data_IF_643944029476
#
_entry.id   IF_643944029476
#
_cell.length_a   1.000
_cell.length_b   1.000
_cell.length_c   1.000
_cell.angle_alpha   90.00
_cell.angle_beta   90.00
_cell.angle_gamma   90.00
#
_symmetry.space_group_name_H-M   'P 1'
#
loop_
_entity.id
_entity.type
_entity.pdbx_description
1 polymer ?
#
# COMPACT_ATOMS: atom_id res chain seq x y z
N UNK A 1 -1.07 -0.93 13.38
CA UNK A 1 -2.56 -1.61 12.76
C UNK A 1 -4.31 -1.46 13.13
N UNK A 2 -3.98 -1.74 14.98
CA UNK A 2 -5.55 -1.30 15.93
C UNK A 2 -5.58 0.15 15.56
N UNK A 3 -5.31 1.34 15.29
CA UNK A 3 -5.92 2.41 15.04
C UNK A 3 -5.96 2.68 13.25
N UNK A 4 -5.77 2.33 12.36
CA UNK A 4 -6.24 1.80 11.23
C UNK A 4 -7.67 1.43 11.48
N UNK A 5 -7.42 0.08 12.02
CA UNK A 5 -8.93 -0.36 12.05
C UNK A 5 -9.67 0.06 12.99
N UNK A 6 -9.58 0.77 13.89
CA UNK A 6 -10.64 1.37 14.43
C UNK A 6 -10.92 3.03 13.59
N UNK A 7 -10.36 3.26 12.67
CA UNK A 7 -11.00 4.53 11.93
C UNK A 7 -11.78 3.95 10.34
N UNK A 8 -11.35 2.74 10.31
CA UNK A 8 -12.38 1.81 9.03
C UNK A 8 -13.50 1.84 10.03
N UNK A 9 -13.64 1.25 11.24
CA UNK A 9 -14.69 0.66 11.57
C UNK A 9 -15.33 2.25 12.18
N UNK A 10 -15.38 3.19 12.41
CA UNK A 10 -15.75 4.37 12.70
C UNK A 10 -16.71 5.41 11.73
N UNK A 11 -16.97 4.58 10.67
CA UNK A 11 -17.44 4.97 9.43
C UNK A 11 -19.08 4.49 9.03
N UNK A 12 -19.42 4.92 8.21
CA UNK A 12 -21.09 3.97 7.58
C UNK A 12 -20.93 2.76 6.72
N UNK A 13 -20.11 1.99 6.83
CA UNK A 13 -19.59 0.80 6.50
C UNK A 13 -19.88 -0.55 7.23
N UNK A 14 -20.69 -1.44 7.12
CA UNK A 14 -20.92 -2.70 8.09
C UNK A 14 -19.87 -3.30 8.39
N UNK A 15 -19.73 -3.36 9.43
CA UNK A 15 -18.53 -4.36 10.30
C UNK A 15 -17.73 -5.76 9.48
N UNK A 16 -19.22 -6.14 9.18
CA UNK A 16 -18.89 -7.50 8.47
C UNK A 16 -18.11 -7.67 7.07
N UNK A 17 -18.10 -6.14 6.91
CA UNK A 17 -17.83 -5.75 5.22
C UNK A 17 -15.89 -5.67 4.82
N UNK A 18 -15.80 -5.33 6.29
CA UNK A 18 -14.39 -5.24 6.26
C UNK A 18 -13.45 -6.24 6.26
N UNK A 19 -12.71 -6.51 6.05
CA UNK A 19 -11.60 -7.67 6.29
C UNK A 19 -9.64 -7.07 6.12
N UNK A 20 -9.33 -7.72 7.38
CA UNK A 20 -7.62 -7.58 7.06
C UNK A 20 -7.18 -9.10 6.55
N UNK A 21 -6.58 -9.00 5.63
CA UNK A 21 -5.62 -10.14 4.90
C UNK A 21 -4.55 -9.88 5.45
N UNK A 22 -3.72 -10.98 6.28
CA UNK A 22 -2.52 -11.03 6.30
C UNK A 22 -1.60 -12.33 6.90
N UNK A 23 0.30 -12.49 6.13
CA UNK A 23 0.12 -14.50 6.48
C UNK A 23 -0.20 -14.44 7.51
N UNK A 24 -0.65 -16.11 7.89
CA UNK A 24 -1.36 -16.37 9.04
C UNK A 24 0.09 -17.26 9.40
N UNK A 25 0.00 -17.39 11.13
CA UNK A 25 1.24 -18.54 11.96
C UNK A 25 0.66 -19.78 11.77
N UNK A 26 0.90 -20.96 12.05
CA UNK A 26 0.79 -22.29 11.87
C UNK A 26 -0.68 -22.58 12.97
N UNK A 27 -0.49 -21.94 14.13
CA UNK A 27 -1.43 -22.08 14.60
C UNK A 27 -2.78 -21.16 14.36
N UNK A 28 -2.69 -19.60 13.87
CA UNK A 28 -3.82 -19.20 13.05
C UNK A 28 -4.70 -19.63 11.95
N UNK A 29 -3.46 -20.69 11.33
CA UNK A 29 -4.01 -21.11 10.15
C UNK A 29 -4.95 -22.86 10.53
N UNK A 30 -4.28 -23.31 11.37
CA UNK A 30 -4.84 -24.28 11.88
C UNK A 30 -5.14 -26.01 10.29
N UNK A 31 -3.98 -25.42 9.77
CA UNK A 31 -3.61 -26.56 8.65
C UNK A 31 -4.18 -26.19 7.08
N UNK A 32 -5.10 -25.18 7.21
CA UNK A 32 -5.67 -24.76 6.29
C UNK A 32 -5.31 -23.43 5.21
N UNK A 33 -5.45 -23.53 4.07
CA UNK A 33 -5.24 -22.50 2.85
C UNK A 33 -5.29 -21.15 3.56
N UNK A 34 -6.46 -20.87 4.42
CA UNK A 34 -6.90 -19.49 4.64
C UNK A 34 -7.81 -19.93 6.34
N UNK A 35 -7.54 -18.70 7.30
CA UNK A 35 -8.71 -19.03 8.61
C UNK A 35 -9.30 -17.43 8.69
N UNK A 36 -10.54 -17.28 9.01
CA UNK A 36 -10.94 -16.36 9.19
C UNK A 36 -10.99 -16.05 10.72
N UNK A 37 -10.72 -15.34 11.44
CA UNK A 37 -10.72 -14.73 12.84
C UNK A 37 -11.40 -13.49 13.44
N UNK A 38 -12.59 -13.19 12.96
CA UNK A 38 -13.36 -12.34 13.30
C UNK A 38 -13.35 -11.68 11.85
N UNK A 39 -12.31 -10.35 11.61
CA UNK A 39 -12.43 -9.42 10.53
C UNK A 39 -11.10 -10.01 9.79
N UNK A 40 -10.01 -10.88 10.71
CA UNK A 40 -8.54 -10.70 10.39
C UNK A 40 -8.32 -12.58 9.40
N UNK A 41 -8.18 -12.25 8.11
CA UNK A 41 -7.84 -13.01 7.24
C UNK A 41 -6.30 -13.47 7.39
N UNK A 42 -6.46 -14.62 7.63
CA UNK A 42 -5.46 -15.78 7.45
C UNK A 42 -4.87 -16.45 6.73
N UNK A 43 -3.64 -15.95 5.87
CA UNK A 43 -3.77 -16.77 4.35
C UNK A 43 -2.49 -17.37 4.86
N UNK A 44 -2.43 -18.76 4.21
CA UNK A 44 -1.07 -19.52 4.32
C UNK A 44 0.18 -19.17 3.42
N UNK A 45 0.54 -18.07 3.28
CA UNK A 45 1.61 -17.27 2.16
C UNK A 45 2.30 -16.62 3.11
N UNK A 46 3.64 -16.66 2.88
CA UNK A 46 4.23 -15.24 3.14
C UNK A 46 4.33 -13.48 2.87
N UNK A 47 4.86 -12.73 4.05
CA UNK A 47 4.42 -11.18 3.61
C UNK A 47 5.59 -10.64 2.63
N UNK A 48 6.25 -11.30 2.53
CA UNK A 48 7.65 -11.33 1.74
C UNK A 48 7.03 -10.55 -0.29
N UNK A 49 7.77 -9.41 -0.49
CA UNK A 49 7.14 -8.60 -1.34
C UNK A 49 6.74 -9.24 -2.62
N UNK A 50 7.80 -10.51 -3.10
CA UNK A 50 7.13 -11.45 -4.69
C UNK A 50 6.03 -12.32 -4.32
N UNK A 51 5.62 -12.50 -3.28
CA UNK A 51 4.19 -13.23 -2.47
C UNK A 51 3.11 -12.76 -2.89
N UNK A 52 3.01 -11.09 -2.73
CA UNK A 52 2.03 -10.29 -2.50
C UNK A 52 1.07 -10.60 -3.76
N UNK A 53 1.36 -11.07 -5.18
CA UNK A 53 0.28 -11.04 -6.03
C UNK A 53 -0.17 -12.81 -5.69
N UNK A 54 0.44 -13.45 -4.90
CA UNK A 54 -0.58 -15.17 -4.73
C UNK A 54 -1.08 -14.44 -3.65
N UNK A 55 -0.42 -13.31 -2.75
CA UNK A 55 -1.64 -13.38 -1.50
C UNK A 55 -2.57 -12.71 -2.06
N UNK A 56 -2.70 -11.84 -3.06
CA UNK A 56 -4.19 -11.51 -3.55
C UNK A 56 -4.58 -12.11 -4.07
N UNK A 57 -4.26 -13.14 -4.71
CA UNK A 57 -5.16 -14.30 -5.47
C UNK A 57 -5.82 -15.05 -4.47
N UNK A 58 -5.06 -15.25 -3.30
CA UNK A 58 -5.78 -16.30 -2.05
C UNK A 58 -6.94 -15.32 -1.41
N UNK A 59 -7.01 -14.28 -1.44
CA UNK A 59 -7.69 -13.35 -0.55
C UNK A 59 -9.13 -13.11 -1.84
N UNK A 60 -8.76 -13.02 -3.25
CA UNK A 60 -9.82 -13.24 -3.64
C UNK A 60 -10.62 -14.71 -3.89
N UNK A 61 -9.79 -15.40 -3.93
CA UNK A 61 -10.12 -17.06 -3.99
C UNK A 61 -11.05 -16.81 -2.59
N UNK A 62 -10.69 -16.79 -1.28
CA UNK A 62 -11.74 -16.70 -0.24
C UNK A 62 -12.54 -15.53 -0.14
N UNK A 63 -12.89 -14.59 -0.74
CA UNK A 63 -13.92 -13.40 -0.88
C UNK A 63 -14.80 -13.95 -1.91
N UNK A 64 -14.19 -14.59 -3.16
CA UNK A 64 -15.39 -15.04 -4.18
C UNK A 64 -16.23 -16.43 -3.21
N UNK A 65 -15.57 -17.30 -2.81
CA UNK A 65 -16.22 -18.74 -1.74
C UNK A 65 -16.77 -17.82 -0.46
N UNK A 66 -16.90 -16.90 -0.20
CA UNK A 66 -17.69 -16.95 1.41
C UNK A 66 -18.45 -15.26 1.18
N UNK A 67 -18.04 -14.65 0.64
CA UNK A 67 -18.80 -12.94 0.76
C UNK A 67 -19.89 -13.17 -0.66
N UNK A 68 -20.61 -12.64 -0.83
CA UNK A 68 -21.29 -12.06 -1.79
C UNK A 68 -21.72 -10.59 -1.76
N UNK A 69 -21.09 -10.17 -2.56
CA UNK A 69 -20.67 -8.42 -2.83
C UNK A 69 -20.77 -7.74 -4.45
N UNK A 70 -21.00 -6.70 -4.58
CA UNK A 70 -20.67 -6.28 -5.84
C UNK A 70 -19.62 -5.68 -6.47
N UNK A 71 -18.72 -4.88 -5.52
CA UNK A 71 -17.11 -4.28 -5.72
C UNK A 71 -16.57 -4.53 -4.00
N UNK A 72 -15.22 -4.75 -4.67
CA UNK A 72 -14.27 -5.09 -4.10
C UNK A 72 -13.24 -3.56 -4.05
N UNK A 73 -12.64 -3.07 -2.43
CA UNK A 73 -12.33 -1.63 -2.67
C UNK A 73 -10.86 -2.17 -1.65
N UNK A 74 -9.91 -2.53 -2.19
CA UNK A 74 -8.52 -2.87 -1.70
C UNK A 74 -7.95 -1.86 -1.32
N UNK A 75 -7.53 -1.17 -0.06
CA UNK A 75 -7.02 -0.18 -0.19
C UNK A 75 -5.06 -0.38 0.50
N UNK A 76 -4.41 -0.24 0.90
CA UNK A 76 -3.12 0.10 1.63
C UNK A 76 -3.36 0.13 2.70
N UNK A 77 -2.93 -0.26 3.66
CA UNK A 77 -2.83 0.43 5.00
C UNK A 77 -2.42 1.59 5.31
N UNK A 78 -1.60 2.62 4.37
CA UNK A 78 -1.42 3.65 4.44
C UNK A 78 -2.46 4.60 3.66
N UNK A 79 -3.41 4.26 3.30
CA UNK A 79 -4.56 4.85 2.66
C UNK A 79 -5.81 5.09 3.46
N UNK A 80 -6.48 6.01 3.51
CA UNK A 80 -8.21 6.10 4.02
C UNK A 80 -8.84 6.05 2.55
N UNK A 81 -9.85 5.39 3.01
CA UNK A 81 -11.13 5.54 2.06
C UNK A 81 -12.39 6.38 3.04
N UNK A 82 -12.76 7.07 2.37
CA UNK A 82 -14.43 7.82 2.53
C UNK A 82 -14.73 7.19 2.08
N UNK A 83 -16.05 6.59 2.86
CA UNK A 83 -17.42 5.42 2.52
C UNK A 83 -18.16 6.52 1.64
N UNK A 84 -18.52 7.53 1.99
CA UNK A 84 -19.28 8.18 1.65
C UNK A 84 -19.57 8.51 -0.13
N UNK A 85 -18.18 9.54 0.36
CA UNK A 85 -17.54 9.58 -0.88
C UNK A 85 -17.10 8.53 -2.39
N UNK A 86 -16.65 7.17 -1.65
CA UNK A 86 -16.35 6.34 -2.23
C UNK A 86 -17.81 5.52 -2.97
N UNK A 87 -18.82 5.08 -1.55
CA UNK A 87 -20.60 5.29 -2.95
C UNK A 87 -20.69 6.29 -3.71
N UNK A 88 -20.53 7.26 -3.50
CA UNK A 88 -20.94 7.74 -4.85
C UNK A 88 -19.82 7.93 -5.90
N UNK A 89 -18.80 7.87 -5.96
CA UNK A 89 -18.15 7.65 -6.86
C UNK A 89 -18.46 6.07 -7.61
N UNK A 90 -18.48 5.25 -6.94
CA UNK A 90 -18.75 3.88 -7.49
C UNK A 90 -20.67 4.41 -8.44
N UNK A 91 -20.87 4.53 -7.82
CA UNK A 91 -22.57 5.16 -8.53
C UNK A 91 -22.41 5.76 -9.78
N UNK A 92 -21.29 6.91 -9.78
CA UNK A 92 -21.48 8.12 -10.66
C UNK A 92 -20.00 6.86 -12.13
N UNK A 93 -19.53 6.04 -11.92
CA UNK A 93 -18.38 6.00 -12.35
C UNK A 93 -18.29 4.48 -13.07
N UNK A 94 -18.91 4.01 -12.16
CA UNK A 94 -19.25 2.46 -11.96
C UNK A 94 -20.03 1.46 -12.38
N UNK A 95 -20.93 1.81 -11.99
CA UNK A 95 -22.50 0.76 -11.64
C UNK A 95 -22.75 0.08 -13.28
N UNK A 96 -22.78 1.51 -14.22
CA UNK A 96 -23.35 0.73 -15.35
C UNK A 96 -22.61 -0.39 -16.10
N UNK A 97 -20.80 -0.29 -15.56
CA UNK A 97 -19.52 -1.06 -15.92
C UNK A 97 -20.04 -2.39 -16.27
N UNK A 98 -19.05 -3.24 -17.33
CA UNK A 98 -19.84 -4.56 -17.27
C UNK A 98 -18.32 -5.10 -16.16
N UNK A 99 -17.08 -4.31 -16.48
CA UNK A 99 -16.13 -5.25 -15.65
C UNK A 99 -15.33 -3.71 -15.10
N UNK A 100 -14.97 -3.81 -13.68
CA UNK A 100 -14.53 -2.69 -13.54
C UNK A 100 -13.12 -3.07 -12.61
N UNK A 101 -12.10 -2.73 -13.71
CA UNK A 101 -10.68 -2.52 -12.75
C UNK A 101 -10.20 -1.11 -12.67
N UNK A 102 -10.43 -0.64 -11.35
CA UNK A 102 -10.57 0.58 -11.38
C UNK A 102 -9.05 1.08 -9.80
N UNK A 103 -9.27 2.35 -10.07
CA UNK A 103 -8.25 3.30 -9.24
C UNK A 103 -7.03 3.77 -9.90
N UNK A 104 -6.41 4.98 -9.31
CA UNK A 104 -5.23 5.89 -9.86
C UNK A 104 -4.32 5.64 -10.87
N UNK A 105 -4.90 5.44 -12.02
CA UNK A 105 -3.99 5.28 -13.27
C UNK A 105 -2.64 5.79 -12.95
N UNK A 106 -1.45 5.15 -13.24
CA UNK A 106 0.02 5.18 -12.95
C UNK A 106 0.63 4.02 -14.40
N UNK A 107 1.74 4.79 -14.38
CA UNK A 107 2.13 4.11 -16.34
C UNK A 107 3.72 3.97 -15.55
N UNK A 108 4.11 2.68 -15.75
CA UNK A 108 5.59 2.41 -15.86
C UNK A 108 5.94 1.36 -16.98
N UNK A 109 7.07 1.00 -17.19
CA UNK A 109 7.94 0.15 -18.54
C UNK A 109 7.64 -1.66 -17.94
N UNK A 110 7.53 -2.56 -18.53
CA UNK A 110 7.61 -3.67 -18.37
C UNK A 110 9.38 -4.00 -18.49
N UNK A 111 9.41 -5.01 -18.27
CA UNK A 111 10.57 -6.00 -18.52
C UNK A 111 11.39 -5.77 -20.28
N UNK A 112 10.87 -5.47 -20.87
CA UNK A 112 10.68 -5.53 -22.78
C UNK A 112 10.66 -4.10 -23.00
N UNK A 113 10.89 -3.14 -22.16
CA UNK A 113 10.11 -1.68 -22.13
C UNK A 113 9.27 -1.22 -22.78
N UNK A 114 8.21 -1.85 -22.90
CA UNK A 114 6.83 -1.07 -23.50
C UNK A 114 5.96 -0.34 -22.24
N UNK A 115 5.12 0.20 -22.80
CA UNK A 115 4.55 0.90 -21.48
C UNK A 115 3.12 0.01 -21.09
N UNK A 116 2.90 0.48 -19.60
CA UNK A 116 1.83 -0.48 -18.73
C UNK A 116 1.54 0.38 -17.62
N UNK A 117 0.13 0.86 -18.57
CA UNK A 117 -0.70 1.46 -17.73
C UNK A 117 -1.46 0.71 -16.48
N UNK A 118 -1.66 0.85 -15.06
CA UNK A 118 -1.92 0.29 -14.20
C UNK A 118 -2.37 1.12 -12.90
N UNK A 119 -3.53 0.22 -12.54
CA UNK A 119 -4.33 1.09 -11.13
C UNK A 119 -3.46 1.17 -10.05
N UNK A 120 -3.23 2.06 -9.73
CA UNK A 120 -2.03 2.35 -8.49
C UNK A 120 -2.46 1.12 -7.13
N UNK A 121 -1.73 -0.13 -6.66
CA UNK A 121 -1.98 -0.95 -5.59
C UNK A 121 -2.48 0.53 -4.07
N UNK A 122 -2.43 1.31 -4.23
CA UNK A 122 -2.77 2.32 -3.15
C UNK A 122 -4.16 2.00 -2.75
N UNK A 123 -4.81 2.09 -3.82
CA UNK A 123 -6.69 1.66 -3.47
C UNK A 123 -7.02 1.04 -4.88
N UNK A 124 -7.33 -0.55 -5.18
CA UNK A 124 -8.09 -1.09 -6.39
C UNK A 124 -9.45 -1.06 -5.98
N UNK A 125 -10.11 -0.80 -6.94
CA UNK A 125 -11.71 -1.24 -7.45
C UNK A 125 -12.18 -2.19 -8.29
N UNK A 126 -12.56 -2.97 -7.84
CA UNK A 126 -12.64 -4.38 -8.84
C UNK A 126 -13.96 -4.37 -8.37
N UNK A 127 -14.78 -4.59 -9.44
CA UNK A 127 -16.35 -5.30 -9.41
C UNK A 127 -15.98 -7.06 -9.46
N UNK A 128 -17.30 -8.12 -8.80
CA UNK A 128 -17.26 -9.31 -8.62
C UNK A 128 -16.61 -9.96 -10.20
N UNK A 129 -17.47 -9.61 -11.05
CA UNK A 129 -16.85 -9.99 -12.67
C UNK A 129 -15.52 -10.09 -12.81
N UNK A 130 -14.39 -8.73 -12.73
CA UNK A 130 -13.21 -8.88 -12.92
C UNK A 130 -12.46 -9.61 -11.71
N UNK A 131 -13.04 -9.51 -10.25
CA UNK A 131 -12.11 -10.54 -9.72
C UNK A 131 -12.08 -11.68 -10.58
N UNK A 132 -13.68 -12.49 -10.66
CA UNK A 132 -13.47 -14.06 -11.41
C UNK A 132 -12.52 -13.61 -12.52
N UNK A 133 -12.48 -13.10 -13.35
CA UNK A 133 -11.41 -13.19 -14.93
C UNK A 133 -9.95 -13.28 -14.34
N UNK A 134 -9.90 -12.26 -13.21
CA UNK A 134 -8.43 -12.48 -12.55
C UNK A 134 -8.00 -14.07 -12.52
N UNK A 135 -8.66 -14.55 -11.29
CA UNK A 135 -8.69 -15.86 -10.68
C UNK A 135 -8.57 -17.26 -12.12
N UNK A 136 -9.66 -17.11 -12.88
CA UNK A 136 -9.90 -17.42 -13.86
C UNK A 136 -8.54 -18.06 -14.71
N UNK A 137 -7.49 -16.80 -14.79
CA UNK A 137 -6.61 -16.28 -15.20
C UNK A 137 -5.20 -16.24 -14.69
N UNK A 138 -5.22 -16.93 -13.54
CA UNK A 138 -4.24 -16.41 -12.46
C UNK A 138 -3.16 -17.30 -12.76
N UNK A 139 -3.18 -18.07 -13.99
CA UNK A 139 -1.37 -18.28 -14.33
C UNK A 139 -1.16 -17.37 -15.40
N UNK A 140 -1.65 -16.23 -15.55
CA UNK A 140 -1.17 -15.54 -16.26
C UNK A 140 -0.88 -14.57 -15.78
N UNK A 141 -0.50 -14.31 -14.13
CA UNK A 141 -0.17 -13.22 -13.49
C UNK A 141 1.77 -13.45 -13.38
N UNK A 142 2.06 -12.51 -13.95
CA UNK A 142 3.56 -12.71 -13.61
C UNK A 142 4.09 -11.75 -12.35
N UNK A 143 4.52 -12.53 -11.37
CA UNK A 143 4.45 -12.63 -9.61
C UNK A 143 5.82 -12.04 -9.46
N UNK A 144 7.14 -11.75 -10.72
CA UNK A 144 7.98 -11.42 -10.35
C UNK A 144 7.94 -9.78 -10.25
N UNK A 145 6.79 -8.80 -11.15
CA UNK A 145 6.67 -7.82 -10.90
C UNK A 145 5.77 -6.82 -9.35
N UNK A 146 5.91 -5.91 -9.61
CA UNK A 146 5.37 -5.47 -8.28
C UNK A 146 3.42 -5.79 -8.01
N UNK A 147 3.10 -6.03 -7.25
CA UNK A 147 1.32 -6.82 -7.27
C UNK A 147 0.80 -6.22 -8.08
N UNK A 148 0.29 -4.82 -8.42
CA UNK A 148 -0.43 -3.81 -8.80
C UNK A 148 -0.21 -3.93 -10.88
N UNK A 149 1.10 -3.89 -11.21
CA UNK A 149 1.77 -3.56 -12.23
C UNK A 149 1.47 -5.29 -12.82
N UNK A 150 1.75 -6.16 -12.09
CA UNK A 150 1.39 -8.21 -12.44
C UNK A 150 0.01 -7.91 -12.73
N UNK A 151 -0.97 -7.75 -12.18
CA UNK A 151 -2.23 -7.45 -12.29
C UNK A 151 -2.75 -6.77 -13.49
N UNK A 152 -2.28 -5.66 -14.08
CA UNK A 152 -2.39 -4.69 -15.03
C UNK A 152 -1.75 -5.86 -15.95
N UNK A 153 -1.16 -6.29 -16.19
CA UNK A 153 -0.30 -7.22 -17.35
C UNK A 153 -1.00 -8.47 -17.74
N UNK A 154 -1.61 -8.94 -16.47
CA UNK A 154 -2.79 -9.95 -16.55
C UNK A 154 -3.83 -9.78 -17.02
N UNK A 155 -4.12 -8.53 -16.60
CA UNK A 155 -5.91 -8.13 -17.57
C UNK A 155 -5.64 -7.51 -18.95
N UNK A 156 -4.56 -6.94 -19.12
CA UNK A 156 -3.79 -6.62 -20.39
C UNK A 156 -4.04 -7.58 -21.45
N UNK A 157 -3.39 -8.86 -21.37
CA UNK A 157 -3.56 -10.13 -22.05
C UNK A 157 -5.18 -10.62 -22.37
N UNK A 158 -6.07 -10.52 -21.36
CA UNK A 158 -7.13 -10.70 -21.59
C UNK A 158 -7.70 -9.07 -21.48
N UNK A 159 -7.53 -8.13 -22.27
CA UNK A 159 -7.93 -6.97 -22.74
C UNK A 159 -9.04 -6.41 -21.60
N UNK A 160 -8.73 -6.46 -20.61
CA UNK A 160 -9.33 -5.85 -19.40
C UNK A 160 -8.23 -4.54 -19.30
N UNK A 161 -8.54 -3.04 -19.11
CA UNK A 161 -7.42 -2.25 -19.14
C UNK A 161 -7.96 -1.33 -17.86
N UNK A 162 -7.21 -0.74 -17.08
CA UNK A 162 -7.45 0.10 -15.68
C UNK A 162 -8.09 1.44 -15.98
N UNK A 163 -9.74 2.10 -15.56
CA UNK A 163 -9.78 2.92 -15.57
C UNK A 163 -9.96 3.84 -14.19
N UNK A 164 -10.48 5.27 -14.29
CA UNK A 164 -10.35 6.13 -13.72
C UNK A 164 -9.51 6.68 -12.57
N UNK A 165 -10.24 6.66 -11.36
CA UNK A 165 -9.93 6.96 -9.69
C UNK A 165 -8.54 7.70 -9.58
N UNK A 166 -9.07 9.29 -9.52
CA UNK A 166 -9.03 10.19 -8.70
C UNK A 166 -8.93 9.97 -7.51
N UNK A 167 -7.32 10.81 -6.52
CA UNK A 167 -6.86 10.21 -5.11
C UNK A 167 -6.40 11.93 -4.97
N UNK A 168 -6.38 11.59 -3.70
CA UNK A 168 -5.33 12.69 -2.70
C UNK A 168 -4.84 12.21 -2.24
N UNK A 169 -3.20 12.92 -2.57
CA UNK A 169 -2.09 12.33 -1.95
C UNK A 169 -1.70 13.29 -0.56
N UNK A 170 -1.51 13.16 0.37
CA UNK A 170 -0.95 13.76 2.00
C UNK A 170 -0.09 14.09 1.56
N UNK A 171 0.67 15.43 1.47
CA UNK A 171 2.42 15.85 1.21
C UNK A 171 2.17 15.77 2.99
N UNK A 172 2.84 15.11 3.69
CA UNK A 172 2.91 14.82 5.29
C UNK A 172 2.31 15.02 5.82
N UNK A 173 2.60 16.45 6.09
CA UNK A 173 1.89 17.59 7.37
C UNK A 173 0.65 17.82 7.27
N UNK A 174 -0.52 17.17 7.84
CA UNK A 174 -1.64 17.06 6.99
C UNK A 174 -2.78 18.46 7.61
N UNK A 175 -1.93 18.95 8.79
CA UNK A 175 -1.62 20.80 8.79
C UNK A 175 -1.55 21.82 8.44
N UNK A 176 -0.47 21.70 7.68
CA UNK A 176 0.25 22.70 7.23
C UNK A 176 -0.46 22.43 5.23
N UNK A 177 -1.30 21.92 5.35
CA UNK A 177 -1.86 21.94 3.33
C UNK A 177 -3.51 22.05 4.18
N UNK A 178 -3.95 22.61 2.53
CA UNK A 178 -5.59 22.59 2.07
C UNK A 178 -5.38 21.06 1.09
N UNK A 179 -6.39 20.29 2.35
CA UNK A 179 -7.26 19.06 1.82
C UNK A 179 -8.24 18.99 1.08
N UNK A 180 -8.52 18.34 -0.14
CA UNK A 180 -9.85 18.42 -0.75
C UNK A 180 -10.21 17.47 -0.02
N UNK A 181 -11.45 17.34 0.17
CA UNK A 181 -11.98 16.42 0.79
C UNK A 181 -13.05 15.97 0.16
N UNK A 182 -13.67 16.03 -1.30
CA UNK A 182 -14.17 15.85 -2.25
C UNK A 182 -13.96 14.06 -2.66
N UNK A 183 -12.39 13.97 -2.35
CA UNK A 183 -12.24 12.66 -2.95
C UNK A 183 -12.57 11.46 -1.57
N UNK A 184 -12.38 10.19 -2.72
CA UNK A 184 -13.15 9.23 -1.72
C UNK A 184 -11.72 8.06 -1.21
N UNK A 185 -10.42 8.27 -1.73
CA UNK A 185 -9.40 7.90 -1.09
C UNK A 185 -8.25 9.22 -0.80
N UNK A 186 -7.99 8.78 0.44
CA UNK A 186 -6.25 9.76 0.60
C UNK A 186 -5.39 9.29 1.00
N UNK A 187 -4.25 8.84 0.30
CA UNK A 187 -3.49 8.18 0.50
C UNK A 187 -1.70 9.21 1.40
N UNK A 188 -1.90 8.56 2.40
CA UNK A 188 -1.32 8.79 3.71
C UNK A 188 0.24 8.54 3.85
N UNK A 189 0.89 7.88 3.11
CA UNK A 189 1.97 7.52 2.51
C UNK A 189 2.94 8.49 2.91
N UNK A 190 4.02 8.56 3.96
CA UNK A 190 4.37 9.75 4.55
C UNK A 190 6.35 9.58 4.25
N UNK A 191 6.64 8.51 3.45
CA UNK A 191 7.96 8.08 3.44
C UNK A 191 8.97 8.60 2.34
N UNK A 192 7.72 8.51 1.07
CA UNK A 192 8.89 8.52 -0.41
C UNK A 192 9.24 9.91 -0.20
N UNK A 193 7.70 10.76 -0.63
CA UNK A 193 8.69 12.30 -1.07
C UNK A 193 8.55 13.16 -0.12
N UNK A 194 8.15 13.33 0.78
CA UNK A 194 8.21 13.87 1.59
C UNK A 194 8.79 14.15 2.76
N UNK A 195 10.10 13.16 3.00
CA UNK A 195 10.97 12.71 4.11
C UNK A 195 10.45 12.88 5.49
N UNK A 196 9.22 12.27 5.89
CA UNK A 196 8.87 11.80 7.11
C UNK A 196 9.06 10.57 7.64
N UNK A 197 8.92 10.26 8.49
CA UNK A 197 8.88 8.71 9.14
C UNK A 197 7.58 8.05 9.26
N UNK A 198 7.68 6.87 8.63
CA UNK A 198 6.47 5.94 8.17
C UNK A 198 5.89 5.83 9.58
N UNK A 199 6.00 5.75 11.10
CA UNK A 199 5.06 6.21 12.36
C UNK A 199 4.26 7.16 12.59
N UNK A 200 4.36 8.35 11.39
CA UNK A 200 3.08 9.52 11.62
C UNK A 200 2.25 9.15 10.70
N UNK A 201 1.88 8.22 9.85
CA UNK A 201 0.98 7.41 9.11
C UNK A 201 -0.33 7.61 9.67
N UNK A 202 0.08 6.49 10.53
CA UNK A 202 -1.16 6.42 11.78
C UNK A 202 -1.94 7.59 11.96
N UNK A 203 -1.07 9.03 12.28
CA UNK A 203 -1.65 10.37 12.63
C UNK A 203 -2.12 11.08 11.71
N UNK A 204 -1.28 11.05 10.26
CA UNK A 204 -2.30 11.26 9.59
C UNK A 204 -3.65 10.90 8.87
N UNK A 205 -3.44 9.45 8.65
CA UNK A 205 -4.83 8.74 8.73
C UNK A 205 -6.07 9.46 9.73
N UNK A 206 -5.67 9.19 11.13
CA UNK A 206 -6.56 9.97 12.18
C UNK A 206 -6.75 11.16 11.77
N UNK A 207 -5.76 12.26 11.26
CA UNK A 207 -6.20 13.82 11.18
C UNK A 207 -7.56 14.09 10.03
N UNK A 208 -6.98 13.19 8.54
CA UNK A 208 -7.51 12.79 7.82
C UNK A 208 -9.03 12.70 8.20
N UNK A 209 -9.43 11.74 8.97
CA UNK A 209 -10.66 11.11 9.42
C UNK A 209 -11.63 12.52 10.36
N UNK A 210 -10.75 12.76 10.96
CA UNK A 210 -11.40 14.23 11.93
C UNK A 210 -12.09 15.04 10.92
N UNK A 211 -10.97 15.42 9.61
CA UNK A 211 -11.09 16.81 8.74
C UNK A 211 -12.96 16.34 8.35
N UNK A 212 -13.14 15.10 7.90
CA UNK A 212 -14.21 14.40 7.07
C UNK A 212 -15.03 14.38 8.21
N UNK A 213 -14.20 13.59 9.40
CA UNK A 213 -16.10 13.45 10.40
C UNK A 213 -16.33 14.67 11.04
N UNK A 214 -15.81 15.84 10.31
CA UNK A 214 -16.74 17.57 11.18
C UNK A 214 -16.35 17.73 12.53
N UNK A 215 -14.91 16.87 13.17
CA UNK A 215 -14.76 16.41 14.72
C UNK A 215 -13.73 17.89 14.74
N UNK A 216 -14.45 19.04 15.45
CA UNK A 216 -13.28 20.47 15.65
C UNK A 216 -11.90 19.75 16.50
N UNK A 217 -10.70 19.86 16.58
CA UNK A 217 -9.97 19.71 16.86
C UNK A 217 -9.90 21.81 17.29
N UNK A 218 -9.34 22.00 18.61
CA UNK A 218 -9.07 23.56 19.15
C UNK A 218 -8.01 23.82 18.01
N UNK A 219 -7.65 25.02 17.52
CA UNK A 219 -6.67 25.46 16.79
C UNK A 219 -5.24 24.99 17.78
N UNK A 220 -5.33 25.65 18.98
CA UNK A 220 -3.63 24.67 19.84
C UNK A 220 -3.39 23.60 19.68
N UNK A 221 -4.20 22.58 19.41
CA UNK A 221 -3.80 21.18 19.98
C UNK A 221 -3.34 21.04 18.48
N UNK A 222 -3.91 21.68 17.28
CA UNK A 222 -3.72 21.45 15.54
C UNK A 222 -2.25 21.99 15.45
N UNK A 223 -1.96 22.89 16.24
CA UNK A 223 -0.72 23.75 16.05
C UNK A 223 0.10 22.95 16.91
N UNK A 224 0.41 21.70 17.82
CA UNK A 224 1.08 21.13 18.67
C UNK A 224 1.53 20.08 17.94
N UNK A 225 -0.09 19.44 17.36
CA UNK A 225 0.58 18.18 16.78
C UNK A 225 1.35 18.17 15.24
N UNK A 226 1.06 19.99 14.40
CA UNK A 226 1.76 20.32 13.57
C UNK A 226 3.04 20.30 13.97
N UNK A 227 3.59 20.95 15.03
CA UNK A 227 4.69 21.14 15.67
C UNK A 227 5.83 19.42 16.09
N UNK A 228 4.65 18.81 16.21
CA UNK A 228 5.75 17.31 16.69
C UNK A 228 5.89 16.57 15.26
N UNK A 229 5.06 16.73 14.03
CA UNK A 229 5.41 16.41 13.18
C UNK A 229 6.35 16.58 12.31
N UNK A 230 6.87 18.09 12.48
CA UNK A 230 8.14 18.88 11.54
C UNK A 230 9.33 18.34 12.67
N UNK A 231 9.18 17.84 13.99
CA UNK A 231 10.08 17.25 14.77
C UNK A 231 10.59 16.31 14.49
N UNK A 232 9.32 15.43 14.33
CA UNK A 232 9.88 13.93 13.52
C UNK A 232 10.54 14.13 12.06
N UNK A 233 9.87 14.71 11.57
CA UNK A 233 10.76 15.34 10.12
C UNK A 233 12.21 15.45 10.61
N UNK A 234 12.47 16.47 11.13
CA UNK A 234 13.90 17.35 11.21
C UNK A 234 14.71 15.93 11.42
N UNK A 235 14.26 14.53 12.56
CA UNK A 235 15.54 13.78 12.84
C UNK A 235 14.69 12.52 11.96
N UNK A 236 13.73 12.78 11.18
CA UNK A 236 13.63 11.49 10.23
C UNK A 236 15.21 11.77 9.31
N UNK A 237 16.37 10.92 9.58
CA UNK A 237 17.28 11.18 8.17
C UNK A 237 17.06 9.73 7.34
N UNK A 238 16.11 10.43 6.43
CA UNK A 238 15.96 9.57 5.15
C UNK A 238 16.89 8.95 4.58
N UNK A 239 16.99 7.28 4.91
CA UNK A 239 18.18 6.24 4.45
C UNK A 239 18.93 6.27 5.91
N UNK A 240 18.93 6.71 7.00
CA UNK A 240 19.58 6.51 7.69
C UNK A 240 20.90 5.75 8.23
N UNK A 241 20.44 4.91 7.75
CA UNK A 241 21.50 3.50 7.74
C UNK A 241 22.24 3.45 6.39
N UNK A 242 21.97 4.26 5.49
CA UNK A 242 22.89 4.21 3.99
C UNK A 242 23.84 5.36 4.17
N UNK A 243 23.01 6.56 5.07
CA UNK A 243 24.07 7.48 5.14
C UNK A 243 25.07 7.27 6.28
N UNK A 244 24.84 6.74 7.35
CA UNK A 244 26.05 5.90 8.15
C UNK A 244 27.17 5.13 7.28
N UNK A 245 26.26 4.21 6.81
CA UNK A 245 27.12 2.91 5.77
C UNK A 245 28.16 3.85 4.62
N UNK A 246 27.25 5.01 4.02
CA UNK A 246 28.62 5.63 2.84
C UNK A 246 29.64 6.45 3.71
N UNK A 247 28.99 6.61 4.76
CA UNK A 247 30.54 7.65 5.86
C UNK A 247 30.91 6.75 6.28
N UNK A 248 30.99 5.95 7.08
CA UNK A 248 31.74 4.41 7.66
C UNK A 248 32.55 4.33 6.46
N UNK A 249 32.03 4.19 5.26
CA UNK A 249 32.55 3.44 4.16
C UNK A 249 33.57 4.29 3.50
N UNK A 250 33.50 6.06 3.56
CA UNK A 250 34.29 7.03 3.66
C UNK A 250 35.36 6.97 4.61
N UNK A 251 35.35 6.78 5.69
CA UNK A 251 35.73 7.16 6.58
C UNK A 251 37.23 6.33 6.86
N UNK A 252 36.48 4.72 6.69
CA UNK A 252 37.34 2.94 6.11
C UNK A 252 38.01 3.65 4.68
N UNK A 253 37.96 4.03 4.05
CA UNK A 253 38.47 4.44 2.79
C UNK A 253 39.83 5.25 3.09
N UNK A 254 39.27 6.34 4.10
CA UNK A 254 40.46 6.85 4.47
C UNK A 254 41.76 6.27 5.32
N UNK A 255 41.10 5.93 6.15
CA UNK A 255 42.23 5.82 7.23
C UNK A 255 42.91 3.81 6.77
N UNK A 256 42.16 3.37 5.84
CA UNK A 256 42.88 1.80 5.31
C UNK A 256 43.35 1.50 4.66
N UNK A 257 44.94 1.19 4.21
CA UNK A 257 45.22 0.85 3.36
C UNK A 257 44.68 0.28 2.23
N UNK A 258 44.70 0.61 0.98
CA UNK A 258 43.78 0.31 -0.33
C UNK A 258 43.58 -1.25 -0.35
N UNK A 259 44.67 -2.22 0.14
CA UNK A 259 44.14 -3.54 -0.20
C UNK A 259 43.47 -3.84 0.88
N UNK A 260 43.59 -3.79 2.13
CA UNK A 260 42.59 -3.69 3.11
C UNK A 260 40.91 -3.55 2.84
N UNK A 261 40.85 -2.47 2.04
CA UNK A 261 40.10 -1.60 2.08
C UNK A 261 38.73 -2.25 0.85
N UNK A 262 39.76 -3.31 0.12
CA UNK A 262 39.28 -3.69 -1.11
C UNK A 262 38.72 -5.07 -0.87
N UNK A 263 39.53 -6.15 0.56
CA UNK A 263 38.71 -6.84 1.23
C UNK A 263 37.97 -6.84 2.16
N UNK A 264 37.47 -5.63 2.79
CA UNK A 264 36.21 -5.59 3.37
C UNK A 264 35.30 -5.22 2.37
N UNK A 265 35.41 -4.53 1.44
CA UNK A 265 34.44 -3.83 0.45
C UNK A 265 34.01 -5.56 -0.12
N UNK A 266 34.73 -5.94 -0.13
CA UNK A 266 34.07 -7.45 -1.23
C UNK A 266 33.07 -8.45 -0.15
N UNK A 267 33.40 -8.43 1.01
CA UNK A 267 32.56 -9.23 2.27
C UNK A 267 31.28 -8.28 2.48
N UNK A 268 31.54 -7.11 2.49
CA UNK A 268 30.16 -5.99 2.87
C UNK A 268 29.50 -6.15 1.55
N UNK A 269 29.55 -6.63 -0.28
CA UNK A 269 28.71 -6.38 -0.72
C UNK A 269 28.14 -7.26 -1.14
N UNK A 270 28.42 -8.42 -0.28
CA UNK A 270 27.13 -9.67 -0.60
C UNK A 270 25.79 -9.59 0.03
N UNK A 271 26.14 -9.18 1.46
CA UNK A 271 25.69 -8.68 2.47
C UNK A 271 24.52 -7.41 2.50
N UNK A 272 25.04 -6.79 1.40
CA UNK A 272 24.80 -4.77 1.17
C UNK A 272 23.66 -5.10 -0.15
N UNK A 273 24.17 -6.01 -1.10
CA UNK A 273 23.33 -6.16 -2.75
C UNK A 273 22.15 -7.59 -1.57
N UNK A 274 21.93 -8.07 -0.61
CA UNK A 274 21.21 -8.69 -0.44
C UNK A 274 19.91 -7.93 0.39
N UNK A 275 20.69 -6.63 1.07
CA UNK A 275 20.20 -5.83 1.77
C UNK A 275 19.44 -4.65 0.82
N UNK A 276 19.86 -4.18 -0.39
CA UNK A 276 19.45 -3.03 -1.01
C UNK A 276 18.03 -3.89 -1.97
N UNK A 277 18.44 -5.20 -2.67
CA UNK A 277 17.50 -6.60 -2.91
C UNK A 277 16.24 -6.57 -2.19
N UNK A 278 16.33 -6.80 -0.89
CA UNK A 278 15.12 -7.06 0.13
C UNK A 278 15.00 -5.58 0.11
N UNK A 279 15.01 -4.50 0.10
CA UNK A 279 14.46 -3.42 0.80
C UNK A 279 14.19 -1.96 -0.20
N UNK A 280 14.84 -2.22 -1.58
CA UNK A 280 14.92 -1.10 -2.45
C UNK A 280 14.68 -1.36 -4.10
N UNK A 281 14.16 -2.95 -4.54
CA UNK A 281 13.79 -2.95 -6.03
C UNK A 281 14.20 -1.91 -6.57
N UNK A 282 15.91 -1.81 -7.33
CA UNK A 282 16.02 -1.15 -8.51
C UNK A 282 15.96 -2.21 -9.81
#
# INVERSE_FOLDING_TARGET
>A
MNMQKKLFFNQEIKYEDIFWYRQGRSHELDGRKYNLVGNDLFLDISDDTLNMGKKTLLAFDWLNNNIDYDFLVRPTPSSYIDYKNLNQYINDNFLNKKIVYGGKIQETNDQSGNLVSFASGSSLILNKRCVDQILQNQDLWEHDYWDDVGLALLLKKINIFPTGGERFDVQGNPYKQQIDLSYYQYRCRSDNHYGYPRIIEAHVLKAIHEKLSSKRKSKMMMKINSLMLEILKFFYIYHFGWKVYLFVRKVIKFFLPISIYNFIKKMFIKQITSFKLKRFKV
#
